data_IF_683250533089
#
_entry.id   IF_683250533089
#
_cell.length_a   1.000
_cell.length_b   1.000
_cell.length_c   1.000
_cell.angle_alpha   90.00
_cell.angle_beta   90.00
_cell.angle_gamma   90.00
#
_symmetry.space_group_name_H-M   'P 1'
#
loop_
_entity.id
_entity.type
_entity.pdbx_description
1 polymer ?
#
# COMPACT_ATOMS: atom_id res chain seq x y z
N UNK A 1 1.18 -14.45 9.73
CA UNK A 1 0.37 -13.51 9.71
C UNK A 1 0.41 -12.36 8.91
N UNK A 2 1.51 -11.91 8.34
CA UNK A 2 2.03 -11.23 6.89
C UNK A 2 1.23 -11.73 5.72
N UNK A 3 1.32 -12.95 5.43
CA UNK A 3 0.40 -13.17 4.24
C UNK A 3 -0.80 -13.39 4.63
N UNK A 4 -1.06 -14.05 5.67
CA UNK A 4 -2.43 -14.37 6.16
C UNK A 4 -3.40 -12.88 6.13
N UNK A 5 -2.81 -12.02 6.37
CA UNK A 5 -3.85 -10.79 5.99
C UNK A 5 -3.50 -9.98 4.95
N UNK A 6 -3.14 -10.75 3.89
CA UNK A 6 -2.48 -10.45 2.80
C UNK A 6 -1.93 -8.86 2.77
N UNK A 7 -1.07 -8.68 2.92
CA UNK A 7 -0.35 -7.42 3.47
C UNK A 7 0.84 -7.97 2.52
N UNK A 8 1.66 -9.03 2.57
CA UNK A 8 2.51 -9.71 1.15
C UNK A 8 2.29 -9.16 -0.03
N UNK A 9 0.65 -9.52 -0.41
CA UNK A 9 0.17 -9.20 -1.58
C UNK A 9 0.42 -7.46 -2.09
N UNK A 10 0.72 -6.46 -1.83
CA UNK A 10 1.29 -5.45 -1.93
C UNK A 10 2.23 -5.15 -0.97
N UNK A 11 3.00 -5.07 -0.61
CA UNK A 11 3.94 -5.40 0.15
C UNK A 11 4.98 -6.26 0.54
N UNK A 12 6.32 -5.34 0.02
CA UNK A 12 7.95 -6.24 0.33
C UNK A 12 8.47 -6.33 1.66
N UNK A 13 8.94 -7.65 1.90
CA UNK A 13 9.66 -7.76 2.86
C UNK A 13 10.95 -7.94 2.77
N UNK A 14 12.31 -7.84 2.77
CA UNK A 14 13.35 -8.06 2.60
C UNK A 14 13.38 -8.99 0.98
N UNK A 15 12.73 -8.22 0.15
CA UNK A 15 12.97 -8.38 -1.07
C UNK A 15 11.85 -9.36 -1.62
N UNK A 16 10.97 -9.91 -0.46
CA UNK A 16 9.50 -11.22 -1.23
C UNK A 16 8.55 -10.19 -0.87
N UNK A 17 7.71 -10.06 -1.66
CA UNK A 17 6.14 -9.79 -1.84
C UNK A 17 5.85 -8.81 -2.78
N UNK A 18 5.06 -7.81 -3.08
CA UNK A 18 4.25 -7.12 -4.07
C UNK A 18 5.19 -5.64 -4.02
N UNK A 19 4.50 -5.05 -4.89
CA UNK A 19 5.31 -3.67 -5.22
C UNK A 19 4.38 -2.70 -5.32
N UNK A 20 2.99 -3.04 -5.18
CA UNK A 20 1.75 -1.91 -5.20
C UNK A 20 1.65 -1.21 -4.03
N UNK A 21 2.43 -1.62 -2.83
CA UNK A 21 2.63 -0.32 -1.54
C UNK A 21 3.67 -0.71 -1.56
N UNK A 22 4.55 0.43 -0.51
CA UNK A 22 5.83 0.76 0.10
C UNK A 22 6.50 -0.85 0.87
N UNK A 23 8.29 -0.72 0.37
CA UNK A 23 8.55 -1.55 0.94
C UNK A 23 8.64 -1.29 2.49
N UNK A 24 8.23 -2.67 3.63
CA UNK A 24 8.28 -2.32 4.76
C UNK A 24 9.51 -2.80 5.59
N UNK A 25 11.09 -3.02 4.91
CA UNK A 25 11.70 -3.86 5.23
C UNK A 25 12.41 -3.12 6.77
N UNK A 26 12.55 -1.82 6.29
CA UNK A 26 13.11 -0.75 7.29
C UNK A 26 11.97 0.05 7.98
N UNK A 27 10.25 -0.61 8.38
CA UNK A 27 9.28 0.26 8.71
C UNK A 27 9.72 -0.21 10.39
N UNK A 28 10.48 -1.02 11.34
CA UNK A 28 10.55 -1.05 12.07
C UNK A 28 11.88 -0.17 12.68
N UNK A 29 12.39 0.88 11.78
CA UNK A 29 13.73 1.55 12.39
C UNK A 29 13.08 3.03 12.07
N UNK A 30 11.83 3.35 11.31
CA UNK A 30 10.93 4.74 11.23
C UNK A 30 9.82 4.51 12.57
N UNK A 31 8.81 4.07 12.25
CA UNK A 31 7.85 3.66 13.28
C UNK A 31 7.60 2.97 14.11
N UNK A 32 6.98 3.62 15.14
CA UNK A 32 6.34 2.73 16.61
C UNK A 32 5.62 1.98 16.17
N UNK A 33 5.09 1.30 17.72
CA UNK A 33 3.92 0.16 17.06
C UNK A 33 2.65 0.78 16.82
N UNK A 34 2.62 2.16 17.42
CA UNK A 34 1.43 3.19 17.41
C UNK A 34 1.19 3.37 16.16
N UNK A 35 2.44 3.84 15.09
CA UNK A 35 2.20 4.64 13.97
C UNK A 35 1.75 2.92 13.23
N UNK A 36 2.43 2.19 13.26
CA UNK A 36 2.40 0.83 12.50
C UNK A 36 0.99 0.54 12.37
N UNK A 37 -0.15 0.54 13.67
CA UNK A 37 -1.51 -0.15 14.20
C UNK A 37 -2.43 1.10 13.50
N UNK A 38 -1.68 2.26 14.10
CA UNK A 38 -2.76 3.68 13.25
C UNK A 38 -2.63 3.79 11.39
N UNK A 39 -1.69 2.97 10.92
CA UNK A 39 -1.68 2.86 9.33
C UNK A 39 -2.18 1.35 8.42
N UNK A 40 -2.40 0.79 9.81
CA UNK A 40 -2.95 -0.34 9.26
C UNK A 40 -5.08 -0.05 9.38
N UNK A 41 -5.17 -0.08 10.80
CA UNK A 41 -6.63 0.27 10.81
C UNK A 41 -7.31 1.36 9.96
N UNK A 42 -6.67 2.69 9.84
CA UNK A 42 -6.84 4.18 9.84
C UNK A 42 -5.77 4.30 7.90
N UNK A 43 -5.63 3.47 6.95
CA UNK A 43 -4.47 3.55 5.81
C UNK A 43 -5.46 5.14 5.81
N UNK A 44 -6.42 5.57 5.46
CA UNK A 44 -6.57 6.68 4.44
C UNK A 44 -6.40 7.91 4.67
N UNK A 45 -5.94 7.68 6.30
CA UNK A 45 -5.55 9.04 7.55
C UNK A 45 -4.44 9.80 6.78
N UNK A 46 -3.62 8.93 6.26
CA UNK A 46 -2.27 9.54 5.85
C UNK A 46 -1.62 8.37 4.83
N UNK A 47 -1.60 9.14 3.79
CA UNK A 47 -1.42 8.58 2.40
C UNK A 47 -0.11 9.00 1.76
N UNK A 48 0.45 8.02 1.35
CA UNK A 48 1.31 8.06 0.81
C UNK A 48 1.69 8.85 -0.71
N UNK A 49 2.33 10.05 -1.10
CA UNK A 49 2.15 10.54 -2.45
C UNK A 49 2.91 9.81 -3.33
N UNK A 50 3.66 8.78 -3.36
CA UNK A 50 3.77 7.79 -4.00
C UNK A 50 3.19 6.58 -4.14
N UNK A 51 2.25 6.35 -3.41
CA UNK A 51 1.22 5.00 -3.48
C UNK A 51 -0.06 5.24 -3.89
N UNK A 52 -0.33 6.62 -3.31
CA UNK A 52 -1.57 6.85 -3.57
C UNK A 52 -2.30 6.80 -4.73
N UNK A 53 -3.65 7.07 -4.70
CA UNK A 53 -4.46 6.95 -6.50
C UNK A 53 -4.85 8.19 -6.62
N UNK A 54 -5.25 8.53 -8.07
CA UNK A 54 -5.40 9.41 -8.63
C UNK A 54 -6.80 9.59 -9.57
N UNK A 55 -7.61 10.55 -9.10
CA UNK A 55 -8.82 10.77 -10.09
C UNK A 55 -8.76 10.99 -11.41
N UNK A 56 -9.01 10.42 -12.77
CA UNK A 56 -8.72 11.11 -13.82
C UNK A 56 -9.94 11.45 -14.73
N UNK A 57 -10.96 12.66 -14.33
CA UNK A 57 -11.80 13.31 -15.33
C UNK A 57 -11.59 13.60 -16.63
N UNK A 58 -12.39 12.37 -17.22
CA UNK A 58 -12.29 12.56 -18.91
C UNK A 58 -13.54 13.52 -19.19
N UNK A 59 -12.49 14.35 -20.39
CA UNK A 59 -13.81 15.17 -21.45
C UNK A 59 -15.23 13.51 -21.92
N UNK A 60 -15.38 12.51 -21.98
CA UNK A 60 -16.40 11.70 -22.35
C UNK A 60 -18.07 11.80 -21.21
N UNK A 61 -17.15 12.43 -20.06
CA UNK A 61 -17.92 12.30 -18.53
C UNK A 61 -17.71 11.36 -17.98
N UNK A 62 -16.80 10.63 -17.89
CA UNK A 62 -16.32 9.14 -16.96
C UNK A 62 -14.58 9.69 -16.46
N UNK A 63 -14.25 8.81 -15.44
CA UNK A 63 -13.05 9.19 -14.71
C UNK A 63 -12.43 7.66 -14.44
N UNK A 64 -11.20 7.63 -14.72
CA UNK A 64 -10.42 6.55 -14.14
C UNK A 64 -9.46 6.94 -13.16
N UNK A 65 -9.94 5.57 -11.62
CA UNK A 65 -9.24 6.04 -10.64
C UNK A 65 -7.95 4.78 -10.79
N UNK A 66 -6.64 5.31 -10.57
CA UNK A 66 -5.77 4.50 -10.12
C UNK A 66 -4.64 4.88 -10.27
N UNK A 67 -3.22 4.25 -9.89
CA UNK A 67 -1.92 4.94 -9.64
C UNK A 67 -1.01 5.57 -10.66
N UNK A 68 -1.02 6.62 -10.67
CA UNK A 68 -0.05 7.19 -11.79
C UNK A 68 1.65 6.36 -11.61
N UNK A 69 1.32 5.81 -12.82
CA UNK A 69 3.14 5.08 -12.57
C UNK A 69 3.99 5.67 -13.18
N UNK A 70 3.65 6.74 -14.52
CA UNK A 70 4.67 7.28 -15.15
C UNK A 70 3.92 7.88 -15.96
N UNK A 71 4.30 9.26 -17.11
CA UNK A 71 3.71 10.30 -17.94
C UNK A 71 5.13 10.53 -18.87
N UNK A 72 4.43 10.79 -19.77
CA UNK A 72 4.60 11.54 -20.95
C UNK A 72 4.29 12.54 -21.50
N UNK A 73 4.64 13.43 -22.50
CA UNK A 73 4.24 14.74 -22.95
C UNK A 73 2.52 14.62 -23.37
N UNK A 74 2.05 13.11 -23.90
CA UNK A 74 0.87 12.94 -23.96
C UNK A 74 0.41 11.81 -23.66
N UNK A 75 0.53 11.11 -22.42
CA UNK A 75 -0.45 10.56 -21.85
C UNK A 75 0.16 10.13 -20.21
N UNK A 76 -0.83 9.25 -19.82
CA UNK A 76 -0.62 9.13 -18.26
C UNK A 76 -1.03 7.51 -18.57
N UNK A 77 0.06 6.67 -17.49
CA UNK A 77 0.18 5.43 -17.67
C UNK A 77 -0.25 5.21 -16.00
N UNK A 78 -1.11 4.21 -15.59
CA UNK A 78 -2.45 4.00 -14.59
C UNK A 78 -2.07 2.69 -14.43
N UNK A 79 -1.88 2.24 -13.25
CA UNK A 79 -2.16 1.32 -12.11
C UNK A 79 -3.52 1.44 -11.58
N UNK A 80 -4.71 0.37 -12.56
CA UNK A 80 -6.19 0.70 -11.49
C UNK A 80 -6.06 -0.66 -10.66
N UNK A 81 -5.49 -1.65 -10.38
CA UNK A 81 -6.00 -3.16 -9.96
C UNK A 81 -3.89 -3.31 -9.06
N UNK A 82 -4.09 -2.65 -7.76
CA UNK A 82 -2.89 -2.90 -6.93
C UNK A 82 -2.76 -4.50 -6.51
N UNK A 83 -3.30 -5.77 -7.35
CA UNK A 83 -3.31 -6.74 -7.19
C UNK A 83 -2.68 -7.78 -8.78
N UNK A 84 -2.80 -6.72 -9.70
CA UNK A 84 -2.19 -6.74 -11.01
C UNK A 84 -1.50 -5.67 -11.37
N UNK A 85 -0.13 -5.24 -10.52
CA UNK A 85 0.62 -3.99 -11.20
C UNK A 85 1.26 -4.35 -12.64
N UNK A 86 1.23 -5.77 -13.18
CA UNK A 86 1.61 -5.54 -14.41
C UNK A 86 0.60 -4.60 -15.80
N UNK A 87 -0.65 -4.99 -15.76
CA UNK A 87 -1.67 -4.15 -16.61
C UNK A 87 -1.98 -2.61 -16.08
N UNK A 88 -1.38 -1.94 -17.44
CA UNK A 88 -1.27 -1.10 -17.39
C UNK A 88 -1.87 0.17 -18.59
N UNK A 89 -3.23 0.91 -17.99
CA UNK A 89 -3.85 1.97 -19.03
C UNK A 89 -3.37 2.92 -19.24
N UNK A 90 -3.00 2.96 -20.39
CA UNK A 90 -2.79 4.81 -20.97
C UNK A 90 -3.72 5.27 -21.60
N UNK A 91 -3.84 6.53 -21.12
CA UNK A 91 -5.03 7.25 -21.48
C UNK A 91 -4.17 8.66 -21.79
N UNK A 92 -4.68 9.73 -22.65
CA UNK A 92 -4.28 10.44 -23.60
C UNK A 92 -4.62 12.11 -22.59
N UNK A 93 -3.54 12.40 -22.68
CA UNK A 93 -3.90 13.85 -21.51
C UNK A 93 -5.13 14.70 -22.33
N UNK A 94 -5.04 14.65 -23.32
CA UNK A 94 -6.13 15.75 -24.28
C UNK A 94 -7.48 15.60 -23.37
N UNK A 95 -7.79 14.50 -23.19
CA UNK A 95 -9.21 13.37 -22.82
C UNK A 95 -9.04 13.85 -21.70
N UNK A 96 -8.64 14.07 -20.46
CA UNK A 96 -8.29 14.56 -19.73
C UNK A 96 -8.92 16.34 -18.76
N UNK A 97 -10.14 16.10 -18.54
CA UNK A 97 -10.39 17.55 -17.99
C UNK A 97 -9.81 18.49 -17.12
N UNK A 98 -10.03 17.12 -15.48
CA UNK A 98 -8.79 17.31 -14.82
C UNK A 98 -8.41 16.14 -14.12
N UNK A 99 -7.44 16.66 -12.87
CA UNK A 99 -7.39 15.38 -12.11
C UNK A 99 -7.43 15.79 -10.55
N UNK A 100 -7.59 15.09 -9.58
CA UNK A 100 -7.35 14.60 -8.02
C UNK A 100 -6.85 13.55 -7.37
N UNK A 101 -6.37 13.55 -6.56
CA UNK A 101 -5.82 12.85 -5.29
C UNK A 101 -6.89 12.25 -5.23
N UNK A 102 -7.07 11.02 -4.61
CA UNK A 102 -8.09 10.58 -3.77
C UNK A 102 -7.61 10.30 -2.07
N UNK A 103 -8.68 10.92 -1.81
CA UNK A 103 -8.42 10.46 -0.15
C UNK A 103 -8.59 9.24 0.36
N UNK A 104 -8.81 8.28 -0.35
CA UNK A 104 -9.02 6.91 -0.06
C UNK A 104 -8.04 6.47 -0.20
N UNK A 105 -6.82 5.96 0.77
CA UNK A 105 -6.22 4.22 0.22
C UNK A 105 -6.55 3.50 -0.72
N UNK A 106 -5.56 2.31 -1.38
CA UNK A 106 -5.35 1.88 -2.38
C UNK A 106 -5.56 0.65 -0.70
N UNK A 107 -4.56 0.95 0.12
CA UNK A 107 -4.85 -0.34 1.21
C UNK A 107 -6.10 -0.24 2.11
N UNK A 108 -6.82 -1.49 1.92
CA UNK A 108 -8.18 -1.63 2.89
C UNK A 108 -7.77 -1.51 4.06
N UNK A 109 -9.17 -0.88 4.62
CA UNK A 109 -8.98 -0.96 5.95
C UNK A 109 -9.78 -2.54 6.53
N UNK A 110 -9.27 -3.15 7.39
CA UNK A 110 -9.76 -4.09 8.08
C UNK A 110 -9.42 -5.70 8.03
N UNK A 111 -8.36 -5.33 7.60
CA UNK A 111 -7.30 -6.51 6.97
C UNK A 111 -6.73 -7.39 8.23
N UNK A 112 -6.83 -6.59 9.50
CA UNK A 112 -6.42 -7.65 10.52
C UNK A 112 -7.56 -7.89 11.44
N UNK A 113 -8.76 -8.17 11.01
CA UNK A 113 -10.01 -7.98 12.02
C UNK A 113 -10.17 -9.90 12.24
N UNK A 114 -9.51 -10.57 11.95
CA UNK A 114 -9.65 -11.76 11.74
C UNK A 114 -8.55 -12.39 12.56
N UNK A 115 -7.71 -11.45 13.05
CA UNK A 115 -6.35 -11.65 13.89
C UNK A 115 -6.69 -11.71 15.50
N UNK A 116 -6.32 -12.91 16.41
CA UNK A 116 -6.52 -12.50 17.33
C UNK A 116 -5.18 -11.78 18.19
N UNK A 117 -5.40 -11.36 19.44
CA UNK A 117 -4.17 -10.36 20.16
C UNK A 117 -2.98 -11.13 19.83
N UNK A 118 -2.63 -12.40 19.67
CA UNK A 118 -1.37 -12.82 19.85
C UNK A 118 -0.97 -12.92 18.52
N UNK A 119 -1.78 -13.35 17.46
CA UNK A 119 -1.03 -13.59 16.10
C UNK A 119 -1.11 -12.26 15.50
N UNK A 120 -1.60 -10.69 16.35
CA UNK A 120 -1.58 -9.31 15.66
C UNK A 120 -0.08 -8.91 16.39
N UNK A 121 0.12 -9.44 17.56
CA UNK A 121 1.24 -9.61 17.76
C UNK A 121 2.84 -9.66 17.14
N UNK A 122 2.79 -10.91 16.75
CA UNK A 122 3.13 -11.55 15.81
C UNK A 122 3.68 -10.64 14.42
N UNK A 123 2.55 -10.34 13.88
CA UNK A 123 2.30 -9.56 12.51
C UNK A 123 3.16 -8.53 13.27
N UNK A 124 2.77 -7.13 14.53
CA UNK A 124 4.05 -6.38 14.27
C UNK A 124 5.26 -6.75 14.90
N UNK A 125 5.33 -8.05 15.58
CA UNK A 125 7.05 -8.38 15.68
C UNK A 125 8.16 -8.57 14.58
N UNK A 126 6.78 -9.24 13.41
CA UNK A 126 7.62 -8.97 12.27
C UNK A 126 7.83 -8.17 11.06
N UNK A 127 6.86 -7.06 11.40
CA UNK A 127 6.90 -5.76 10.87
C UNK A 127 8.03 -5.14 11.56
N UNK A 128 8.33 -5.25 12.44
CA UNK A 128 9.66 -4.89 13.52
C UNK A 128 11.05 -5.21 12.79
N UNK A 129 11.13 -6.34 12.92
CA UNK A 129 12.10 -6.98 12.91
C UNK A 129 12.70 -6.79 10.46
N UNK A 130 11.38 -6.62 9.90
CA UNK A 130 11.69 -6.47 8.74
C UNK A 130 12.14 -7.89 7.92
N UNK A 131 11.55 -8.67 8.68
CA UNK A 131 11.65 -10.27 8.51
C UNK A 131 13.07 -10.84 8.65
N UNK A 132 13.35 -10.06 9.52
CA UNK A 132 14.83 -10.70 10.01
C UNK A 132 14.62 -11.96 11.30
N UNK A 133 14.91 -12.81 11.47
CA UNK A 133 14.28 -14.31 12.23
C UNK A 133 15.44 -13.84 13.98
N UNK A 134 16.20 -13.22 13.77
CA UNK A 134 16.80 -12.61 15.10
C UNK A 134 16.85 -11.72 16.11
N UNK A 135 15.76 -11.15 15.36
CA UNK A 135 15.36 -9.73 15.52
C UNK A 135 14.99 -9.63 16.99
N UNK A 136 15.40 -8.93 18.35
CA UNK A 136 14.72 -8.53 19.13
C UNK A 136 13.07 -8.47 19.93
N UNK A 137 12.58 -7.78 18.24
CA UNK A 137 11.12 -8.06 18.54
C UNK A 137 10.35 -9.05 18.78
N UNK A 138 10.89 -10.29 18.50
CA UNK A 138 10.43 -11.57 19.05
C UNK A 138 10.77 -12.59 20.21
N UNK A 139 11.77 -11.46 20.84
CA UNK A 139 12.02 -11.89 22.20
C UNK A 139 10.68 -11.40 23.34
N UNK A 140 10.08 -10.68 23.16
CA UNK A 140 9.43 -9.22 23.51
C UNK A 140 7.72 -9.64 23.48
N UNK A 141 7.36 -10.65 22.63
CA UNK A 141 6.15 -10.96 22.10
C UNK A 141 6.30 -12.61 23.02
N UNK A 142 7.08 -13.25 23.83
CA UNK A 142 6.55 -14.03 24.65
C UNK A 142 6.00 -14.11 26.15
#
# INVERSE_FOLDING_TARGET
MFAASLCRTCHQISGEGGIAGPDLTQLGNRFSTKDMLEAIISPSKTISDQYGSTVFFLKSGGSVLGRLIRQDNLKYYISQNPFDTQTIKAILKKDVVRTRVSDVSPMLPGMINGLNPDELKDLIAFLKSGGNPAHPAYASSK
#
